data_IF_447951691629
#
_entry.id   IF_447951691629
#
_cell.length_a   1.000
_cell.length_b   1.000
_cell.length_c   1.000
_cell.angle_alpha   90.00
_cell.angle_beta   90.00
_cell.angle_gamma   90.00
#
_symmetry.space_group_name_H-M   'P 1'
#
loop_
_entity.id
_entity.type
_entity.pdbx_description
1 polymer ?
#
# COMPACT_ATOMS: atom_id res chain seq x y z
N UNK A 1 -20.27 -15.88 -50.61
CA UNK A 1 -19.04 -16.40 -49.98
C UNK A 1 -18.57 -14.87 -49.15
N UNK A 2 -18.83 -14.67 -47.82
CA UNK A 2 -17.82 -13.58 -47.30
C UNK A 2 -18.36 -13.77 -45.91
N UNK A 3 -17.93 -14.49 -45.41
CA UNK A 3 -18.09 -14.85 -43.49
C UNK A 3 -17.06 -14.68 -43.18
N UNK A 4 -15.47 -14.15 -43.98
CA UNK A 4 -14.57 -14.27 -43.10
C UNK A 4 -14.15 -12.91 -42.68
N UNK A 5 -15.05 -11.21 -43.03
CA UNK A 5 -14.68 -10.44 -42.26
C UNK A 5 -15.06 -10.01 -41.06
N UNK A 6 -15.74 -10.51 -40.35
CA UNK A 6 -16.48 -9.97 -39.30
C UNK A 6 -15.87 -10.79 -38.08
N UNK A 7 -14.92 -12.24 -38.18
CA UNK A 7 -14.27 -12.60 -37.58
C UNK A 7 -13.03 -12.17 -36.65
N UNK A 8 -12.44 -10.80 -37.66
CA UNK A 8 -11.12 -10.33 -37.06
C UNK A 8 -11.27 -9.54 -36.12
N UNK A 9 -12.64 -8.60 -36.22
CA UNK A 9 -12.96 -7.64 -35.00
C UNK A 9 -12.89 -7.99 -33.94
N UNK A 10 -13.44 -8.91 -33.72
CA UNK A 10 -13.54 -9.52 -32.39
C UNK A 10 -12.52 -9.63 -31.50
N UNK A 11 -11.33 -10.22 -32.33
CA UNK A 11 -10.10 -10.16 -31.37
C UNK A 11 -9.68 -8.96 -30.71
N UNK A 12 -9.86 -7.57 -30.67
CA UNK A 12 -9.94 -6.30 -30.37
C UNK A 12 -10.33 -6.16 -29.04
N UNK A 13 -11.36 -7.14 -28.62
CA UNK A 13 -12.08 -6.70 -27.17
C UNK A 13 -11.22 -7.54 -26.44
N UNK A 14 -9.78 -7.58 -26.22
CA UNK A 14 -9.28 -8.39 -24.92
C UNK A 14 -9.36 -7.48 -24.29
N UNK A 15 -10.21 -7.24 -22.69
CA UNK A 15 -9.89 -6.96 -21.31
C UNK A 15 -8.37 -7.33 -21.23
N UNK A 16 -7.27 -6.31 -21.52
CA UNK A 16 -6.03 -6.73 -20.27
C UNK A 16 -6.65 -7.16 -19.17
N UNK A 17 -6.79 -8.32 -18.71
CA UNK A 17 -7.27 -9.00 -17.64
C UNK A 17 -6.43 -8.42 -16.51
N UNK A 18 -6.33 -7.44 -15.86
CA UNK A 18 -5.23 -6.97 -14.79
C UNK A 18 -5.72 -8.38 -13.94
N UNK A 19 -4.39 -9.17 -13.97
CA UNK A 19 -4.33 -9.96 -13.24
C UNK A 19 -3.96 -9.79 -11.83
N UNK A 20 -5.19 -9.37 -11.15
CA UNK A 20 -5.08 -8.54 -9.82
C UNK A 20 -4.38 -9.78 -8.99
N UNK A 21 -2.85 -9.83 -8.69
CA UNK A 21 -2.30 -10.84 -7.54
C UNK A 21 -3.24 -10.39 -6.37
N UNK A 22 -4.14 -11.57 -6.23
CA UNK A 22 -5.13 -11.69 -5.13
C UNK A 22 -3.91 -12.13 -3.87
N UNK A 23 -2.77 -11.01 -3.61
CA UNK A 23 -1.92 -11.77 -2.19
C UNK A 23 -1.08 -10.42 -2.40
N UNK A 24 -1.42 -9.03 -3.21
CA UNK A 24 -0.97 -8.08 -2.88
C UNK A 24 -1.75 -7.53 -1.24
N UNK A 25 -0.96 -7.21 -0.42
CA UNK A 25 -1.04 -7.05 1.15
C UNK A 25 -1.22 -5.64 1.08
N UNK A 26 -1.98 -5.08 0.49
CA UNK A 26 -1.50 -3.44 0.42
C UNK A 26 -2.16 -2.88 1.66
N UNK A 27 -1.36 -1.59 2.26
CA UNK A 27 -1.73 -0.73 3.57
C UNK A 27 -2.88 -0.30 2.74
N UNK A 28 -4.36 -0.26 3.37
CA UNK A 28 -5.19 0.23 3.81
C UNK A 28 -5.14 1.77 3.85
N UNK A 29 -5.61 2.44 3.11
CA UNK A 29 -5.37 3.98 2.95
C UNK A 29 -6.64 4.29 4.43
N UNK A 30 -5.72 4.90 5.45
CA UNK A 30 -6.63 5.79 6.19
C UNK A 30 -7.43 6.68 5.87
N UNK A 31 -8.58 6.60 6.37
CA UNK A 31 -9.95 8.26 5.84
C UNK A 31 -9.33 9.08 7.33
N UNK A 32 -10.06 10.04 6.86
CA UNK A 32 -9.98 11.66 7.90
C UNK A 32 -10.14 11.45 9.23
N UNK A 33 -11.38 10.48 9.81
CA UNK A 33 -11.53 9.90 10.62
C UNK A 33 -10.59 9.29 11.07
N UNK A 34 -10.57 7.85 10.93
CA UNK A 34 -9.28 6.71 11.64
C UNK A 34 -7.97 8.14 11.59
N UNK A 35 -7.60 8.54 10.93
CA UNK A 35 -6.47 9.26 10.91
C UNK A 35 -6.60 10.49 12.08
N UNK A 36 -7.51 11.31 12.79
CA UNK A 36 -7.79 11.91 13.58
C UNK A 36 -8.08 11.12 15.03
N UNK A 37 -8.34 9.61 15.02
CA UNK A 37 -8.53 8.70 15.94
C UNK A 37 -7.20 7.71 16.32
N UNK A 38 -5.96 8.25 15.35
CA UNK A 38 -4.63 7.79 15.28
C UNK A 38 -4.11 7.57 16.36
N UNK A 39 -3.93 6.36 17.41
CA UNK A 39 -3.21 6.24 18.26
C UNK A 39 -1.49 5.81 17.89
N UNK A 40 -1.08 5.56 19.08
CA UNK A 40 1.17 5.37 19.06
C UNK A 40 1.14 3.99 18.72
N UNK A 41 -0.17 2.71 19.14
CA UNK A 41 -0.19 1.58 18.26
C UNK A 41 -0.58 1.42 16.60
N UNK A 42 -1.60 2.20 16.55
CA UNK A 42 -1.68 2.68 14.79
C UNK A 42 -0.35 3.08 13.93
N UNK A 43 0.47 4.03 14.86
CA UNK A 43 1.88 4.36 13.98
C UNK A 43 2.38 3.30 14.23
N UNK A 44 2.83 2.48 15.18
CA UNK A 44 3.67 1.71 15.60
C UNK A 44 2.92 0.06 14.85
N UNK A 45 1.88 0.21 14.37
CA UNK A 45 1.45 -1.08 13.13
C UNK A 45 1.54 -0.65 11.99
N UNK A 46 1.64 0.99 11.51
CA UNK A 46 1.73 1.02 10.47
C UNK A 46 3.42 0.90 9.85
N UNK A 47 4.65 1.12 11.03
CA UNK A 47 5.29 1.16 10.66
C UNK A 47 6.32 -0.14 10.34
N UNK A 48 5.40 -0.86 11.23
CA UNK A 48 5.87 -2.30 11.54
C UNK A 48 5.71 -3.25 10.07
N UNK A 49 4.23 -2.98 9.56
CA UNK A 49 3.76 -3.21 7.84
C UNK A 49 4.70 -2.35 7.18
N UNK A 50 5.11 -1.04 6.83
CA UNK A 50 5.90 -1.05 5.99
C UNK A 50 7.25 -1.64 6.19
N UNK A 51 8.02 -2.14 7.24
CA UNK A 51 9.09 -2.79 7.16
C UNK A 51 9.02 -4.12 6.54
N UNK A 52 7.89 -4.76 6.97
CA UNK A 52 7.27 -5.88 6.51
C UNK A 52 7.33 -6.17 4.72
N UNK A 53 6.66 -4.98 4.52
CA UNK A 53 6.15 -5.01 3.14
C UNK A 53 7.41 -4.46 2.25
N UNK A 54 8.73 -3.97 2.59
CA UNK A 54 10.29 -3.34 2.39
C UNK A 54 10.78 -4.63 2.27
N UNK A 55 10.90 -6.01 2.89
CA UNK A 55 10.75 -7.25 2.69
C UNK A 55 10.01 -8.29 1.62
N UNK A 56 8.92 -7.72 1.35
CA UNK A 56 7.85 -9.11 0.99
C UNK A 56 7.92 -8.03 -0.40
N UNK A 57 8.24 -7.05 -1.05
CA UNK A 57 7.69 -6.51 -2.08
C UNK A 57 8.85 -6.66 -3.27
N UNK A 58 9.96 -6.73 -2.64
CA UNK A 58 11.42 -7.36 -3.73
C UNK A 58 10.90 -8.62 -4.00
N UNK A 59 10.63 -9.65 -3.52
CA UNK A 59 10.36 -11.02 -3.47
C UNK A 59 9.04 -11.14 -4.35
N UNK A 60 7.99 -10.40 -4.97
CA UNK A 60 6.83 -10.42 -5.94
C UNK A 60 7.56 -10.72 -7.32
N UNK A 61 7.47 -11.74 -8.02
CA UNK A 61 7.51 -12.33 -9.12
C UNK A 61 6.79 -11.66 -10.31
N UNK A 62 6.83 -11.24 -11.45
CA UNK A 62 5.88 -11.21 -12.13
C UNK A 62 5.26 -9.47 -12.13
N UNK A 63 5.76 -8.81 -11.28
CA UNK A 63 5.55 -7.19 -11.05
C UNK A 63 6.21 -6.18 -11.27
N UNK A 64 6.00 -5.42 -11.93
CA UNK A 64 6.84 -4.29 -12.10
C UNK A 64 7.48 -3.32 -11.19
N UNK A 65 8.60 -2.73 -11.37
CA UNK A 65 9.36 -2.08 -10.23
C UNK A 65 8.51 -1.09 -9.63
N UNK A 66 8.26 -0.09 -10.43
CA UNK A 66 6.90 0.91 -9.84
C UNK A 66 5.72 0.12 -8.99
N UNK A 67 5.20 -1.18 -9.15
CA UNK A 67 4.36 -1.43 -8.47
C UNK A 67 4.99 -2.07 -7.00
N UNK A 68 6.01 -2.62 -6.82
CA UNK A 68 6.96 -2.76 -5.85
C UNK A 68 6.74 -1.60 -4.95
N UNK A 69 7.55 -0.84 -5.49
CA UNK A 69 7.53 0.83 -4.95
C UNK A 69 6.67 1.34 -4.41
N UNK A 70 5.38 1.52 -5.54
CA UNK A 70 4.30 1.91 -4.95
C UNK A 70 3.33 1.26 -3.63
N UNK A 71 3.56 -0.16 -3.37
CA UNK A 71 3.54 -0.82 -2.16
C UNK A 71 4.54 -0.48 -1.04
N UNK A 72 5.22 0.14 -0.87
CA UNK A 72 6.34 0.42 0.27
C UNK A 72 5.68 1.58 0.65
N UNK A 73 5.98 2.67 -0.62
CA UNK A 73 5.51 3.96 0.07
C UNK A 73 3.52 3.93 0.38
N UNK A 74 3.32 3.12 0.13
CA UNK A 74 1.71 3.58 0.69
C UNK A 74 1.39 3.16 1.97
N UNK A 75 2.50 2.46 2.68
CA UNK A 75 2.62 2.42 4.21
C UNK A 75 3.11 3.30 4.52
N UNK A 76 4.44 3.46 4.12
CA UNK A 76 5.06 4.60 4.79
C UNK A 76 4.26 6.10 4.65
N UNK A 77 3.96 6.32 3.36
CA UNK A 77 2.78 7.69 3.74
C UNK A 77 1.75 7.65 4.79
N UNK A 78 1.19 6.47 5.04
CA UNK A 78 0.46 6.50 6.57
C UNK A 78 0.73 6.45 7.68
N UNK A 79 2.03 5.99 7.64
CA UNK A 79 3.13 6.27 8.80
C UNK A 79 3.21 7.47 9.37
N UNK A 80 3.34 8.17 8.05
CA UNK A 80 3.94 9.56 8.06
C UNK A 80 2.74 10.66 8.53
N UNK A 81 1.67 10.35 7.85
CA UNK A 81 0.69 11.05 7.70
C UNK A 81 -0.07 10.60 9.89
N UNK A 82 0.05 9.33 9.90
CA UNK A 82 -0.25 9.19 11.47
C UNK A 82 0.67 9.67 12.28
N UNK A 83 2.16 9.88 12.36
CA UNK A 83 2.98 10.78 12.91
C UNK A 83 2.37 12.16 12.91
N UNK A 84 2.52 12.52 12.38
CA UNK A 84 2.30 14.03 11.86
C UNK A 84 0.62 14.25 12.65
N UNK A 85 -0.38 13.70 12.62
CA UNK A 85 -1.44 13.55 13.11
C UNK A 85 -1.12 13.71 14.93
N UNK A 86 -0.15 12.62 15.43
CA UNK A 86 0.03 12.13 16.75
C UNK A 86 0.36 13.52 16.92
N UNK A 87 1.63 14.15 16.33
CA UNK A 87 2.55 15.31 16.84
C UNK A 87 1.82 16.59 16.49
N UNK A 88 0.59 16.68 15.65
CA UNK A 88 -0.43 17.86 16.11
C UNK A 88 -1.08 18.18 16.74
N UNK A 89 -2.05 17.27 17.18
CA UNK A 89 -2.93 16.90 17.85
C UNK A 89 -2.93 16.48 19.49
N UNK A 90 -1.71 16.07 19.40
CA UNK A 90 -1.72 15.31 21.30
C UNK A 90 -0.14 15.93 21.78
N UNK A 91 0.66 16.35 20.81
CA UNK A 91 1.58 17.75 21.17
C UNK A 91 2.95 16.25 21.42
N UNK A 92 2.71 14.99 20.84
CA UNK A 92 4.09 13.76 20.78
C UNK A 92 5.19 14.57 19.89
N UNK A 93 6.37 14.38 20.53
CA UNK A 93 7.61 14.67 19.63
C UNK A 93 8.10 13.26 18.96
N UNK A 94 8.91 13.52 18.01
CA UNK A 94 9.61 12.93 17.20
C UNK A 94 10.35 11.27 18.33
N UNK A 95 10.83 11.89 19.19
CA UNK A 95 11.33 11.09 19.96
C UNK A 95 10.80 9.99 20.74
N UNK A 96 9.65 10.53 21.76
CA UNK A 96 8.73 9.78 22.47
C UNK A 96 7.86 8.93 21.31
N UNK A 97 8.07 9.10 19.71
CA UNK A 97 7.25 8.36 19.16
C UNK A 97 8.00 7.61 18.59
N UNK A 98 9.63 7.81 18.17
CA UNK A 98 10.55 6.67 18.23
C UNK A 98 11.03 5.60 19.34
N UNK A 99 10.29 5.84 20.47
CA UNK A 99 11.20 4.33 21.46
C UNK A 99 10.41 3.03 21.27
N UNK A 100 9.17 3.10 20.41
CA UNK A 100 8.18 1.56 20.10
C UNK A 100 8.92 1.54 19.38
N UNK A 101 9.39 -0.48 18.85
CA UNK A 101 9.91 -0.88 17.46
C UNK A 101 8.88 -1.93 17.61
N UNK A 102 9.02 -2.50 16.48
CA UNK A 102 8.40 -3.51 15.63
C UNK A 102 9.33 -4.57 16.75
N UNK A 103 7.98 -5.12 17.42
CA UNK A 103 8.86 -7.51 17.73
C UNK A 103 8.97 -8.39 16.42
N UNK A 104 9.87 -8.42 16.70
CA UNK A 104 10.90 -9.25 15.53
C UNK A 104 9.85 -10.53 14.91
#
# INVERSE_FOLDING_TARGET
MSVSRYLLSLLLLSPLMAWAQPNLVECQRMDQVQLRAASEETLLFLRCRARRISYEAPRLKGVSQKVRDDLVFACLDQADAAEHQLRVSHGYTRESLARKKCDE
#
